data_IF_263300383122
#
_entry.id   IF_263300383122
#
_cell.length_a   1.000
_cell.length_b   1.000
_cell.length_c   1.000
_cell.angle_alpha   90.00
_cell.angle_beta   90.00
_cell.angle_gamma   90.00
#
_symmetry.space_group_name_H-M   'P 1'
#
loop_
_entity.id
_entity.type
_entity.pdbx_description
1 polymer ?
#
# COMPACT_ATOMS: atom_id res chain seq x y z
N UNK A 1 -41.73 25.14 -19.93
CA UNK A 1 -40.03 24.88 -20.89
C UNK A 1 -39.53 23.24 -20.02
N UNK A 2 -40.07 22.12 -19.97
CA UNK A 2 -39.42 20.99 -19.51
C UNK A 2 -37.97 20.48 -19.99
N UNK A 3 -36.83 20.83 -19.04
CA UNK A 3 -35.86 20.31 -18.83
C UNK A 3 -35.42 19.00 -18.86
N UNK A 4 -35.34 17.54 -20.02
CA UNK A 4 -35.23 16.09 -19.78
C UNK A 4 -33.65 16.37 -19.65
N UNK A 5 -33.12 16.30 -18.38
CA UNK A 5 -31.90 15.89 -17.90
C UNK A 5 -31.46 14.06 -18.37
N UNK A 6 -30.60 14.02 -19.65
CA UNK A 6 -30.72 12.76 -19.99
C UNK A 6 -28.73 12.07 -19.57
N UNK A 7 -28.93 11.78 -17.96
CA UNK A 7 -27.96 10.87 -17.22
C UNK A 7 -27.31 9.59 -18.21
N UNK A 8 -26.60 10.07 -18.86
CA UNK A 8 -25.33 8.86 -19.43
C UNK A 8 -24.75 7.82 -18.56
N UNK A 9 -25.51 6.65 -18.30
CA UNK A 9 -24.54 5.22 -17.87
C UNK A 9 -23.06 5.49 -18.31
N UNK A 10 -22.15 5.18 -17.67
CA UNK A 10 -20.95 5.12 -17.93
C UNK A 10 -20.66 3.74 -17.29
N UNK A 11 -21.19 2.63 -17.97
CA UNK A 11 -21.15 0.87 -17.70
C UNK A 11 -19.62 0.83 -18.64
N UNK A 12 -19.03 0.13 -17.34
CA UNK A 12 -17.49 -0.67 -18.68
C UNK A 12 -16.25 -0.07 -18.51
N UNK A 13 -15.18 -0.76 -17.92
CA UNK A 13 -14.21 -1.14 -18.57
C UNK A 13 -14.34 -2.02 -20.31
N UNK A 14 -13.95 -1.67 -21.21
CA UNK A 14 -13.48 -1.61 -22.28
C UNK A 14 -12.21 -2.83 -22.14
N UNK A 15 -12.54 -3.99 -22.25
CA UNK A 15 -11.01 -4.60 -23.00
C UNK A 15 -11.35 -4.44 -24.41
N UNK A 16 -9.78 -3.98 -24.63
CA UNK A 16 -9.39 -4.07 -25.93
C UNK A 16 -9.75 -5.12 -26.41
N UNK A 17 -9.83 -4.73 -28.68
CA UNK A 17 -9.88 -6.01 -28.90
C UNK A 17 -8.86 -6.87 -29.56
N UNK A 18 -8.75 -8.26 -29.61
CA UNK A 18 -7.74 -9.09 -30.20
C UNK A 18 -8.23 -8.93 -31.72
N UNK A 19 -6.95 -8.22 -32.32
CA UNK A 19 -7.52 -8.83 -33.63
C UNK A 19 -5.99 -9.81 -34.17
N UNK A 20 -6.77 -11.29 -34.45
CA UNK A 20 -6.30 -11.89 -35.09
C UNK A 20 -6.76 -13.32 -35.85
N UNK A 21 -7.09 -13.26 -37.24
CA UNK A 21 -7.68 -14.34 -37.88
C UNK A 21 -7.01 -15.57 -38.04
N UNK A 22 -6.80 -16.74 -37.43
CA UNK A 22 -6.22 -18.20 -37.13
C UNK A 22 -7.37 -18.82 -37.71
N UNK A 23 -7.53 -19.33 -38.77
CA UNK A 23 -8.36 -20.40 -39.15
C UNK A 23 -7.06 -21.81 -38.37
N UNK A 24 -8.14 -22.89 -37.69
CA UNK A 24 -7.58 -24.15 -37.39
C UNK A 24 -8.37 -25.31 -37.16
N UNK A 25 -8.74 -26.03 -37.61
CA UNK A 25 -9.83 -27.04 -37.38
C UNK A 25 -8.94 -27.84 -36.47
N UNK A 26 -9.29 -28.37 -35.20
CA UNK A 26 -8.67 -29.44 -34.49
C UNK A 26 -10.18 -29.81 -33.41
N UNK A 27 -10.45 -31.18 -33.39
CA UNK A 27 -11.43 -32.14 -32.54
C UNK A 27 -10.97 -31.82 -31.02
N UNK A 28 -12.19 -31.28 -31.02
CA UNK A 28 -12.45 -31.68 -29.17
C UNK A 28 -12.51 -32.96 -29.07
N UNK A 29 -11.93 -33.63 -28.44
CA UNK A 29 -12.71 -34.65 -26.81
C UNK A 29 -12.81 -34.20 -25.85
N UNK A 30 -14.20 -34.90 -25.69
CA UNK A 30 -14.51 -34.19 -25.11
C UNK A 30 -14.24 -35.28 -23.53
N UNK A 31 -13.50 -35.46 -22.63
CA UNK A 31 -13.61 -35.87 -21.86
C UNK A 31 -14.01 -36.19 -20.19
N UNK A 32 -15.01 -37.32 -20.03
CA UNK A 32 -15.94 -36.97 -19.44
C UNK A 32 -15.11 -37.58 -18.06
N UNK A 33 -16.09 -36.92 -17.25
CA UNK A 33 -14.96 -36.81 -15.68
C UNK A 33 -15.89 -38.07 -15.29
N UNK A 34 -14.88 -38.99 -15.42
CA UNK A 34 -15.61 -40.75 -14.12
C UNK A 34 -14.42 -41.10 -14.11
N UNK A 35 -13.40 -40.64 -13.05
CA UNK A 35 -12.50 -41.65 -12.47
C UNK A 35 -11.50 -40.79 -11.18
N UNK A 36 -12.39 -39.88 -10.18
CA UNK A 36 -11.55 -39.85 -8.88
C UNK A 36 -12.85 -40.23 -8.02
N UNK A 37 -13.36 -41.29 -7.33
CA UNK A 37 -13.76 -41.53 -6.01
C UNK A 37 -13.01 -42.96 -5.82
N UNK A 38 -12.28 -42.97 -4.99
CA UNK A 38 -11.71 -44.15 -3.84
C UNK A 38 -10.66 -44.41 -3.64
N UNK A 39 -10.10 -43.14 -3.15
CA UNK A 39 -9.18 -43.41 -1.62
C UNK A 39 -9.74 -42.36 -0.65
N UNK A 40 -10.76 -43.00 0.53
CA UNK A 40 -10.46 -42.72 1.62
C UNK A 40 -9.66 -43.50 2.34
N UNK A 41 -8.85 -42.32 2.54
CA UNK A 41 -7.65 -42.49 3.95
C UNK A 41 -8.59 -41.95 5.13
N UNK A 42 -9.31 -42.90 6.17
CA UNK A 42 -9.45 -41.60 7.70
C UNK A 42 -8.58 -41.03 7.66
N UNK A 43 -8.51 -39.77 7.71
CA UNK A 43 -7.67 -38.49 8.39
C UNK A 43 -8.45 -38.27 9.82
N UNK A 44 -7.92 -38.80 10.51
CA UNK A 44 -7.76 -39.18 11.93
C UNK A 44 -7.88 -37.46 12.49
N UNK A 45 -9.09 -36.74 12.66
CA UNK A 45 -9.31 -34.77 13.19
C UNK A 45 -9.41 -35.01 14.61
N UNK A 46 -8.80 -35.82 15.57
CA UNK A 46 -8.91 -35.82 16.92
C UNK A 46 -7.99 -34.45 17.18
N UNK A 47 -8.94 -33.46 17.77
CA UNK A 47 -8.50 -32.33 18.53
C UNK A 47 -7.20 -32.07 19.23
N UNK A 48 -6.56 -32.89 19.37
CA UNK A 48 -5.17 -33.33 19.59
C UNK A 48 -4.07 -33.33 18.79
N UNK A 49 -4.70 -33.97 17.31
CA UNK A 49 -4.03 -33.62 15.64
C UNK A 49 -4.02 -32.74 15.67
N UNK A 50 -4.62 -31.87 15.69
CA UNK A 50 -5.18 -30.58 15.06
C UNK A 50 -4.50 -29.64 15.27
N UNK A 51 -4.33 -29.10 17.15
CA UNK A 51 -3.52 -28.85 17.69
C UNK A 51 -2.26 -28.99 17.81
N UNK A 52 -1.90 -30.21 17.71
CA UNK A 52 -0.71 -30.68 17.45
C UNK A 52 0.11 -29.85 15.83
N UNK A 53 -0.55 -30.24 15.06
CA UNK A 53 -0.36 -29.41 13.96
C UNK A 53 -0.21 -28.07 13.20
N UNK A 54 -1.24 -27.70 14.09
CA UNK A 54 -1.22 -25.76 14.53
C UNK A 54 0.25 -25.82 15.34
N UNK A 55 0.09 -26.29 16.42
CA UNK A 55 2.00 -26.07 17.11
C UNK A 55 3.02 -26.24 16.35
N UNK A 56 2.62 -26.89 15.42
CA UNK A 56 4.34 -27.71 14.32
C UNK A 56 4.52 -26.47 13.46
N UNK A 57 2.72 -26.13 12.69
CA UNK A 57 2.76 -24.84 11.75
C UNK A 57 3.18 -23.38 12.50
N UNK A 58 2.56 -23.06 13.71
CA UNK A 58 2.86 -21.88 14.11
C UNK A 58 4.27 -22.35 14.90
N UNK A 59 5.37 -23.12 15.22
CA UNK A 59 6.49 -22.97 15.47
C UNK A 59 7.19 -23.07 14.08
N UNK A 60 6.74 -23.85 13.00
CA UNK A 60 7.94 -23.38 11.17
C UNK A 60 7.02 -21.89 10.94
N UNK A 61 6.46 -21.25 11.37
CA UNK A 61 5.92 -19.91 10.99
C UNK A 61 6.52 -19.07 11.86
N UNK A 62 7.74 -19.34 13.20
CA UNK A 62 8.14 -18.92 14.26
C UNK A 62 9.99 -18.90 13.82
N UNK A 63 9.68 -19.63 13.23
CA UNK A 63 11.80 -19.61 12.78
C UNK A 63 11.92 -19.65 11.06
N UNK A 64 11.34 -18.39 10.39
CA UNK A 64 11.96 -18.17 9.07
C UNK A 64 13.08 -19.28 8.81
N UNK A 65 13.43 -20.09 7.52
CA UNK A 65 14.49 -20.68 6.88
C UNK A 65 15.71 -19.33 7.12
N UNK A 66 17.04 -19.72 7.72
CA UNK A 66 18.60 -18.94 7.57
C UNK A 66 18.03 -18.39 5.97
N UNK A 67 18.47 -16.68 5.42
CA UNK A 67 18.39 -16.52 4.44
C UNK A 67 16.96 -15.36 3.59
N UNK A 68 15.88 -15.40 4.65
CA UNK A 68 14.67 -14.63 4.48
C UNK A 68 15.02 -13.47 5.40
N UNK A 69 13.76 -12.45 4.69
CA UNK A 69 13.40 -11.73 5.31
C UNK A 69 12.43 -11.61 6.10
N UNK A 70 11.82 -12.73 6.76
CA UNK A 70 10.82 -13.18 7.19
C UNK A 70 9.70 -13.29 6.96
N UNK A 71 9.65 -12.70 5.07
CA UNK A 71 8.40 -12.92 4.66
C UNK A 71 7.96 -14.49 4.30
N UNK A 72 6.63 -14.92 4.59
CA UNK A 72 6.50 -15.90 4.52
C UNK A 72 5.26 -15.86 3.64
N UNK A 73 5.03 -17.35 2.52
CA UNK A 73 4.46 -17.28 1.39
C UNK A 73 4.95 -17.71 0.12
N UNK A 74 4.93 -18.76 -1.12
CA UNK A 74 5.29 -19.02 -1.97
C UNK A 74 5.15 -17.99 -3.01
N UNK A 75 4.51 -16.83 -3.45
CA UNK A 75 4.20 -15.79 -4.66
C UNK A 75 5.60 -15.45 -4.92
N UNK A 76 6.78 -15.32 -4.31
CA UNK A 76 7.85 -14.66 -4.85
C UNK A 76 8.57 -16.15 -5.93
N UNK A 77 7.98 -17.21 -5.91
CA UNK A 77 8.56 -18.23 -6.28
C UNK A 77 7.67 -18.94 -7.73
N UNK A 78 6.65 -18.35 -7.49
CA UNK A 78 4.96 -18.56 -8.73
C UNK A 78 5.65 -17.99 -9.79
N UNK A 79 5.15 -19.18 -10.89
CA UNK A 79 5.51 -18.34 -12.56
C UNK A 79 4.28 -17.83 -12.39
N UNK A 80 3.85 -16.72 -13.46
CA UNK A 80 2.62 -15.81 -13.90
C UNK A 80 1.59 -16.55 -14.00
N UNK A 81 1.39 -18.12 -14.58
CA UNK A 81 0.66 -18.93 -15.01
C UNK A 81 -0.09 -19.70 -14.03
N UNK A 82 0.60 -19.64 -12.55
CA UNK A 82 0.24 -20.46 -11.24
C UNK A 82 -0.41 -19.09 -10.61
N UNK A 83 -0.76 -17.97 -11.19
CA UNK A 83 -1.73 -17.25 -10.45
C UNK A 83 -3.30 -17.34 -11.02
N UNK A 84 -4.31 -17.16 -9.67
CA UNK A 84 -5.46 -16.75 -10.35
C UNK A 84 -6.04 -16.24 -10.69
N UNK A 85 -6.86 -15.91 -11.69
CA UNK A 85 -7.85 -14.88 -12.52
C UNK A 85 -8.01 -14.12 -11.21
N UNK A 86 -8.78 -13.27 -11.73
CA UNK A 86 -9.49 -11.88 -10.81
C UNK A 86 -10.63 -12.55 -10.34
N UNK A 87 -11.22 -13.59 -11.18
CA UNK A 87 -12.73 -13.84 -11.36
C UNK A 87 -12.54 -15.00 -9.91
N UNK A 88 -11.76 -15.77 -9.94
CA UNK A 88 -11.35 -16.45 -8.64
C UNK A 88 -11.19 -15.88 -7.39
N UNK A 89 -10.14 -15.11 -7.33
CA UNK A 89 -10.21 -13.98 -6.28
C UNK A 89 -11.65 -13.59 -5.73
N UNK A 90 -12.40 -13.04 -6.82
CA UNK A 90 -13.86 -12.60 -5.93
C UNK A 90 -14.20 -13.72 -5.80
N UNK A 91 -14.51 -14.35 -6.22
CA UNK A 91 -14.74 -16.22 -6.21
C UNK A 91 -14.76 -16.15 -4.20
N UNK A 92 -13.56 -16.25 -4.23
CA UNK A 92 -13.02 -16.74 -2.86
C UNK A 92 -13.66 -15.41 -1.44
N UNK A 93 -13.94 -14.71 -1.79
CA UNK A 93 -14.26 -13.34 -0.99
C UNK A 93 -15.80 -13.26 -0.33
N UNK A 94 -16.08 -13.76 0.74
CA UNK A 94 -17.15 -14.01 1.08
C UNK A 94 -18.20 -12.68 0.23
N UNK A 95 -19.68 -12.82 -0.46
CA UNK A 95 -20.48 -11.95 -1.20
C UNK A 95 -20.95 -10.90 -0.10
N UNK A 96 -20.70 -11.07 1.32
CA UNK A 96 -21.29 -10.44 2.01
C UNK A 96 -20.40 -8.79 2.53
N UNK A 97 -18.92 -9.34 2.04
CA UNK A 97 -18.15 -8.67 2.29
C UNK A 97 -17.73 -7.66 1.26
N UNK A 98 -18.63 -7.72 0.11
CA UNK A 98 -18.53 -6.85 -1.25
C UNK A 98 -19.33 -5.86 -0.73
N UNK A 99 -20.49 -6.15 0.23
CA UNK A 99 -22.02 -5.37 0.56
C UNK A 99 -20.95 -4.01 0.82
N UNK A 100 -21.53 -2.69 0.45
CA UNK A 100 -21.46 -1.08 1.07
C UNK A 100 -22.89 -0.97 2.21
N UNK A 101 -21.98 -0.54 3.43
CA UNK A 101 -23.36 -0.05 4.42
C UNK A 101 -22.59 1.53 4.71
N UNK A 102 -23.57 2.39 4.15
CA UNK A 102 -22.99 3.81 4.33
C UNK A 102 -23.56 4.20 5.52
N UNK A 103 -24.28 3.53 6.11
CA UNK A 103 -24.66 4.14 7.61
C UNK A 103 -23.24 3.86 8.55
N UNK A 104 -23.15 2.47 8.43
CA UNK A 104 -21.46 2.14 8.77
C UNK A 104 -20.16 2.46 8.61
N UNK A 105 -20.26 2.86 6.94
CA UNK A 105 -18.89 3.91 6.89
C UNK A 105 -19.11 5.76 7.54
N UNK A 106 -20.27 5.65 7.88
CA UNK A 106 -20.69 7.25 7.90
C UNK A 106 -20.20 6.93 9.67
N UNK A 107 -20.78 6.05 10.52
CA UNK A 107 -20.18 5.85 11.84
C UNK A 107 -18.47 6.07 12.04
N UNK A 108 -17.91 5.16 11.40
CA UNK A 108 -16.67 5.10 11.24
C UNK A 108 -15.83 6.64 10.66
N UNK A 109 -16.29 7.32 10.23
CA UNK A 109 -15.99 8.52 9.62
C UNK A 109 -16.23 9.62 10.47
N UNK A 110 -17.72 9.47 11.60
CA UNK A 110 -17.44 10.68 12.61
C UNK A 110 -16.29 10.20 12.98
N UNK A 111 -15.87 8.63 13.83
CA UNK A 111 -15.67 8.36 15.12
C UNK A 111 -14.54 8.98 14.56
N UNK A 112 -13.57 8.74 13.56
CA UNK A 112 -12.28 9.22 13.32
C UNK A 112 -12.48 10.73 13.32
N UNK A 113 -13.35 11.34 12.99
CA UNK A 113 -13.44 12.69 12.62
C UNK A 113 -13.32 13.39 14.49
N UNK A 114 -14.64 12.84 15.22
CA UNK A 114 -14.31 12.80 16.65
C UNK A 114 -12.94 12.79 17.54
N UNK A 115 -12.80 11.68 17.11
CA UNK A 115 -11.14 11.48 17.61
C UNK A 115 -10.29 12.75 17.51
N UNK A 116 -10.04 12.59 16.50
CA UNK A 116 -9.18 13.38 15.64
C UNK A 116 -9.46 15.24 16.51
N UNK A 117 -10.38 15.65 15.95
CA UNK A 117 -11.35 16.93 16.62
C UNK A 117 -11.17 17.16 18.16
N UNK A 118 -11.86 16.17 19.36
CA UNK A 118 -11.63 16.57 20.47
C UNK A 118 -10.26 15.99 21.14
N UNK A 119 -9.47 15.49 20.89
CA UNK A 119 -8.07 15.01 21.31
C UNK A 119 -7.47 16.69 20.99
N UNK A 120 -7.78 17.48 19.59
CA UNK A 120 -7.37 19.04 19.68
C UNK A 120 -7.96 19.88 20.30
N UNK A 121 -9.14 19.83 20.67
CA UNK A 121 -9.97 20.57 21.50
C UNK A 121 -9.23 20.65 22.41
N UNK A 122 -9.29 19.15 23.06
CA UNK A 122 -8.87 18.80 24.85
C UNK A 122 -7.06 19.52 24.75
N UNK A 123 -6.18 19.48 23.80
CA UNK A 123 -4.99 19.61 23.63
C UNK A 123 -4.52 21.12 23.51
N UNK A 124 -5.77 21.81 23.08
CA UNK A 124 -5.51 23.55 22.96
C UNK A 124 -5.82 23.95 24.17
N UNK A 125 -7.00 23.36 24.57
CA UNK A 125 -7.52 23.85 26.34
C UNK A 125 -6.70 24.07 26.96
N UNK A 126 -6.02 22.79 27.34
CA UNK A 126 -5.30 22.10 28.20
C UNK A 126 -3.89 21.90 28.48
N UNK A 127 -3.13 21.29 27.77
CA UNK A 127 -1.67 21.68 27.66
C UNK A 127 -0.92 22.52 27.77
N UNK A 128 -0.19 23.25 28.24
CA UNK A 128 0.46 24.71 28.67
C UNK A 128 1.15 24.66 26.95
N UNK A 129 1.31 25.70 26.39
CA UNK A 129 2.02 26.39 25.36
C UNK A 129 3.39 26.67 25.91
N UNK A 130 3.91 26.04 26.91
CA UNK A 130 5.50 26.41 26.94
C UNK A 130 6.79 25.46 27.09
N UNK A 131 8.19 25.36 26.84
CA UNK A 131 8.73 24.28 26.33
C UNK A 131 8.63 23.07 27.53
N UNK A 132 8.57 23.52 28.85
CA UNK A 132 8.24 22.49 29.49
C UNK A 132 7.05 21.31 29.36
N UNK A 133 6.66 21.89 28.75
CA UNK A 133 5.48 20.91 28.17
C UNK A 133 5.52 20.00 27.05
N UNK A 134 6.99 20.20 26.10
CA UNK A 134 7.13 19.49 24.94
C UNK A 134 6.52 18.38 24.74
N UNK A 135 7.38 17.31 25.98
CA UNK A 135 6.83 15.78 25.67
C UNK A 135 5.27 15.87 25.54
N UNK A 136 4.37 16.56 26.41
CA UNK A 136 3.26 16.29 26.48
C UNK A 136 2.74 16.46 24.64
N UNK A 137 3.16 17.67 24.59
CA UNK A 137 2.98 18.48 23.13
C UNK A 137 3.50 16.79 21.96
N UNK A 138 4.35 16.25 22.60
CA UNK A 138 5.40 15.59 21.58
C UNK A 138 4.21 13.77 21.51
N UNK A 139 3.66 13.60 22.61
CA UNK A 139 2.73 12.72 22.78
C UNK A 139 0.82 12.95 22.34
N UNK A 140 0.79 14.05 22.43
CA UNK A 140 -0.86 14.69 21.78
C UNK A 140 0.58 14.28 20.10
N UNK A 141 0.56 14.88 19.39
CA UNK A 141 1.01 15.24 18.10
C UNK A 141 1.42 13.64 17.59
N UNK A 142 1.78 12.63 18.39
CA UNK A 142 1.95 10.99 17.89
C UNK A 142 0.66 10.57 18.10
N UNK A 143 -0.17 10.94 19.23
CA UNK A 143 -1.73 10.12 19.29
C UNK A 143 -2.43 10.39 18.08
N UNK A 144 -2.95 11.91 17.81
CA UNK A 144 -3.43 12.46 17.35
C UNK A 144 -3.18 12.45 15.74
N UNK A 145 -2.31 12.28 15.55
CA UNK A 145 -1.59 12.24 14.13
C UNK A 145 -1.64 10.84 13.28
N UNK A 146 -1.99 9.43 14.65
CA UNK A 146 -1.96 8.31 14.48
C UNK A 146 -3.11 8.15 14.13
N UNK A 147 -4.51 8.75 14.70
CA UNK A 147 -5.62 8.92 14.72
C UNK A 147 -5.97 9.56 13.41
N UNK A 148 -5.36 11.01 13.04
CA UNK A 148 -5.33 11.56 11.67
C UNK A 148 -5.12 11.09 10.29
N UNK A 149 -4.15 9.51 10.32
CA UNK A 149 -3.96 8.97 9.55
C UNK A 149 -5.05 8.08 9.33
N UNK A 150 -5.60 7.40 10.72
CA UNK A 150 -7.23 6.71 10.09
C UNK A 150 -8.70 7.33 10.06
N UNK A 151 -8.40 8.62 10.33
CA UNK A 151 -9.16 10.17 9.30
C UNK A 151 -8.72 9.94 7.81
N UNK A 152 -7.87 10.20 7.78
CA UNK A 152 -7.42 10.40 6.12
C UNK A 152 -7.55 8.76 5.62
N UNK A 153 -7.31 7.45 5.73
CA UNK A 153 -7.55 6.57 5.57
C UNK A 153 -9.67 6.56 5.09
N UNK A 154 -10.50 7.08 5.71
CA UNK A 154 -11.67 7.21 5.52
C UNK A 154 -11.69 7.78 4.22
N UNK A 155 -11.34 8.74 3.85
CA UNK A 155 -11.11 9.16 2.84
C UNK A 155 -10.93 8.64 1.64
N UNK A 156 -9.86 7.74 2.07
CA UNK A 156 -8.53 6.56 0.93
C UNK A 156 -9.79 5.86 0.45
N UNK A 157 -11.22 5.09 1.63
CA UNK A 157 -12.10 4.27 0.84
C UNK A 157 -13.19 4.96 -0.10
N UNK A 158 -13.64 6.36 0.17
CA UNK A 158 -13.88 7.07 -0.81
C UNK A 158 -13.17 7.40 -2.21
N UNK A 159 -12.20 7.72 -2.20
CA UNK A 159 -11.47 7.16 -3.43
C UNK A 159 -11.68 5.95 -4.17
N UNK A 160 -11.51 4.58 -3.27
CA UNK A 160 -11.72 3.35 -3.57
C UNK A 160 -13.25 2.95 -4.50
N UNK A 161 -14.51 4.07 -4.44
CA UNK A 161 -15.87 3.58 -4.25
C UNK A 161 -16.26 2.48 -3.22
N UNK A 162 -15.75 2.51 -1.77
CA UNK A 162 -16.14 1.62 -0.57
C UNK A 162 -16.58 1.95 0.02
N UNK A 163 -16.97 3.13 0.13
CA UNK A 163 -17.21 3.81 1.35
C UNK A 163 -18.68 3.86 1.25
N UNK A 164 -19.62 4.86 -0.08
CA UNK A 164 -21.00 4.78 -0.40
C UNK A 164 -21.25 3.95 -2.08
N UNK A 165 -22.65 3.98 -1.76
CA UNK A 165 -23.45 3.43 -3.08
C UNK A 165 -23.65 5.37 -3.59
N UNK A 166 -23.60 6.02 -2.54
CA UNK A 166 -24.05 7.48 -3.08
C UNK A 166 -22.53 8.38 -3.72
N UNK A 167 -21.88 8.26 -4.59
CA UNK A 167 -20.90 8.92 -5.05
C UNK A 167 -21.08 10.68 -4.84
N UNK A 168 -21.89 11.17 -4.74
CA UNK A 168 -21.82 12.73 -4.32
C UNK A 168 -21.13 13.11 -2.55
N UNK A 169 -21.78 12.02 -2.07
CA UNK A 169 -21.71 11.44 -0.09
C UNK A 169 -20.55 10.88 -0.09
N UNK A 170 -20.34 10.34 -1.26
CA UNK A 170 -18.61 9.96 -0.98
C UNK A 170 -17.48 10.75 -1.24
N UNK A 171 -17.82 11.49 -2.33
CA UNK A 171 -16.84 12.55 -2.90
C UNK A 171 -16.38 13.39 -2.00
N UNK A 172 -17.98 14.30 -0.97
CA UNK A 172 -18.06 14.93 -0.43
C UNK A 172 -17.20 14.74 1.05
N UNK A 173 -17.47 13.25 1.45
CA UNK A 173 -16.68 13.25 2.78
C UNK A 173 -15.09 12.88 2.26
N UNK A 174 -14.52 12.03 0.95
CA UNK A 174 -13.24 12.08 0.46
C UNK A 174 -12.41 13.29 0.57
N UNK A 175 -13.49 14.56 -0.02
CA UNK A 175 -12.58 15.65 -0.28
C UNK A 175 -12.65 16.13 0.86
N UNK A 176 -13.42 16.33 2.13
CA UNK A 176 -13.47 17.12 3.20
C UNK A 176 -12.15 16.29 3.93
N UNK A 177 -12.35 15.41 4.34
CA UNK A 177 -10.92 14.36 4.57
C UNK A 177 -9.63 14.37 4.34
N UNK A 178 -9.67 14.42 3.08
CA UNK A 178 -8.29 14.55 2.43
C UNK A 178 -7.92 16.22 2.46
N UNK A 179 -8.80 17.12 2.11
CA UNK A 179 -8.65 18.23 2.50
C UNK A 179 -7.70 19.23 3.59
N UNK A 180 -8.17 18.52 4.56
CA UNK A 180 -8.13 18.78 6.10
C UNK A 180 -6.98 18.23 6.54
N UNK A 181 -6.30 16.91 5.79
CA UNK A 181 -4.90 16.26 5.43
C UNK A 181 -3.77 17.39 4.61
N UNK A 182 -4.52 18.39 4.27
CA UNK A 182 -3.68 18.88 3.44
C UNK A 182 -3.07 17.91 1.91
N UNK A 183 -4.07 17.26 1.65
CA UNK A 183 -4.15 16.13 0.47
C UNK A 183 -5.02 16.38 -0.41
N UNK A 184 -4.61 16.62 -1.86
CA UNK A 184 -5.48 17.12 -3.55
C UNK A 184 -6.48 16.33 -3.24
N UNK A 185 -7.73 15.62 -2.77
CA UNK A 185 -8.39 14.30 -3.33
C UNK A 185 -8.92 13.74 -4.53
N UNK A 186 -8.94 14.67 -5.04
CA UNK A 186 -9.49 14.20 -7.09
C UNK A 186 -8.08 13.64 -7.15
N UNK A 187 -6.70 14.78 -7.34
CA UNK A 187 -5.47 14.27 -7.86
C UNK A 187 -5.05 12.81 -7.34
N UNK A 188 -5.06 12.68 -5.89
CA UNK A 188 -5.20 11.67 -5.38
C UNK A 188 -5.84 10.33 -5.57
N UNK A 189 -6.87 10.69 -5.38
CA UNK A 189 -7.91 9.42 -5.89
C UNK A 189 -7.14 8.67 -7.94
N UNK A 190 -7.17 10.23 -8.34
CA UNK A 190 -6.93 9.33 -10.05
C UNK A 190 -5.10 8.56 -9.48
N UNK A 191 -4.26 9.32 -9.07
CA UNK A 191 -2.53 8.50 -9.05
C UNK A 191 -3.13 7.47 -8.28
N UNK A 192 -3.53 7.20 -7.07
CA UNK A 192 -3.63 5.79 -6.40
C UNK A 192 -4.91 4.82 -6.88
N UNK A 193 -5.24 5.13 -8.01
CA UNK A 193 -6.19 4.34 -9.13
C UNK A 193 -5.30 3.96 -9.83
N UNK A 194 -4.32 4.88 -10.38
CA UNK A 194 -3.02 4.08 -11.19
C UNK A 194 -2.00 3.43 -10.53
N UNK A 195 -1.51 3.53 -9.08
CA UNK A 195 -0.62 2.94 -8.57
C UNK A 195 -1.50 1.11 -8.12
N UNK A 196 -2.79 1.21 -7.82
CA UNK A 196 -3.70 0.09 -7.65
C UNK A 196 -3.37 -0.69 -9.08
N UNK A 197 -3.75 0.27 -10.46
CA UNK A 197 -3.42 -0.91 -11.60
C UNK A 197 -2.26 -0.86 -12.40
N UNK A 198 -1.20 -0.84 -11.77
CA UNK A 198 -0.03 -0.86 -11.78
C UNK A 198 1.53 -1.64 -10.93
N UNK A 199 0.25 -1.64 -9.95
CA UNK A 199 1.64 -1.92 -8.18
C UNK A 199 2.25 -3.22 -9.01
N UNK A 200 3.91 -3.05 -8.18
CA UNK A 200 4.84 -3.68 -8.75
C UNK A 200 5.14 -3.56 -10.32
N UNK A 201 4.87 -2.87 -11.18
CA UNK A 201 5.63 -2.59 -12.28
C UNK A 201 6.56 -1.28 -12.16
N UNK A 202 7.69 -1.66 -12.59
CA UNK A 202 8.71 -1.22 -12.67
C UNK A 202 9.04 0.21 -13.60
N UNK A 203 7.61 0.13 -14.80
CA UNK A 203 7.95 1.72 -15.51
C UNK A 203 6.76 2.16 -15.26
N UNK A 204 5.81 1.36 -15.41
CA UNK A 204 4.43 2.17 -15.30
C UNK A 204 3.66 2.39 -13.88
N UNK A 205 4.19 1.73 -12.75
CA UNK A 205 3.79 1.98 -11.54
C UNK A 205 4.20 3.10 -11.15
N UNK A 206 2.87 3.77 -10.29
CA UNK A 206 2.20 5.53 -10.02
C UNK A 206 3.44 5.61 -9.06
N UNK A 207 3.76 4.96 -7.98
CA UNK A 207 4.36 5.09 -7.04
C UNK A 207 5.32 3.99 -6.31
N UNK A 208 6.20 4.31 -5.15
CA UNK A 208 7.06 2.98 -4.80
C UNK A 208 7.95 2.56 -5.93
N UNK A 209 8.21 2.91 -7.11
CA UNK A 209 8.84 2.08 -8.37
C UNK A 209 10.63 2.29 -7.67
N UNK A 210 11.02 1.65 -7.82
CA UNK A 210 12.57 1.55 -6.81
C UNK A 210 13.80 2.19 -8.23
N UNK A 211 14.66 2.64 -7.76
CA UNK A 211 15.45 3.39 -8.68
C UNK A 211 16.78 2.03 -9.06
N UNK A 212 16.92 2.46 -10.29
CA UNK A 212 17.98 0.99 -11.30
C UNK A 212 19.53 1.49 -10.57
N UNK A 213 20.03 0.57 -10.45
CA UNK A 213 21.66 0.60 -9.59
C UNK A 213 22.53 0.78 -10.48
N UNK A 214 22.25 1.04 -12.10
CA UNK A 214 22.68 1.62 -12.97
C UNK A 214 22.56 3.01 -13.63
N UNK A 215 21.39 3.64 -12.86
CA UNK A 215 21.47 4.95 -13.26
C UNK A 215 22.10 5.67 -12.46
N UNK A 216 22.30 7.29 -12.74
CA UNK A 216 23.03 8.21 -12.08
C UNK A 216 22.37 7.97 -10.07
N UNK A 217 20.88 8.16 -10.25
CA UNK A 217 20.33 8.20 -8.99
C UNK A 217 21.08 6.87 -8.21
N UNK A 218 20.70 5.67 -8.69
CA UNK A 218 21.02 4.52 -8.03
C UNK A 218 22.40 4.62 -7.50
N UNK A 219 23.54 5.06 -8.66
CA UNK A 219 25.07 5.00 -8.52
C UNK A 219 25.05 5.96 -7.08
N UNK A 220 24.42 7.39 -7.52
CA UNK A 220 24.66 8.36 -6.51
C UNK A 220 24.05 7.83 -4.74
N UNK A 221 23.05 7.08 -4.42
CA UNK A 221 22.93 6.92 -3.37
C UNK A 221 23.37 5.83 -2.68
N UNK A 222 24.20 4.95 -3.69
CA UNK A 222 24.91 3.74 -3.25
C UNK A 222 26.31 4.35 -2.76
N UNK A 223 27.07 5.47 -3.39
CA UNK A 223 28.07 5.87 -3.27
C UNK A 223 27.75 6.94 -1.68
N UNK A 224 26.71 7.34 -1.92
CA UNK A 224 26.38 8.43 -0.36
C UNK A 224 26.22 7.64 0.94
N UNK A 225 25.89 6.29 0.87
CA UNK A 225 25.82 5.01 1.43
C UNK A 225 27.18 4.70 2.07
N UNK A 226 27.82 4.16 1.08
CA UNK A 226 29.45 3.76 1.01
C UNK A 226 30.17 5.00 1.99
N UNK A 227 29.83 6.24 1.29
CA UNK A 227 30.39 7.10 2.40
C UNK A 227 29.88 7.51 3.68
N UNK A 228 28.83 7.82 3.79
CA UNK A 228 28.20 8.26 5.30
C UNK A 228 27.94 6.94 6.57
N UNK A 229 28.18 5.39 5.84
CA UNK A 229 27.34 4.49 6.49
C UNK A 229 26.11 4.08 6.42
N UNK A 230 25.96 2.69 7.06
CA UNK A 230 24.60 2.43 7.12
C UNK A 230 23.60 2.66 7.61
N UNK A 231 24.43 3.17 8.98
CA UNK A 231 23.79 4.02 10.09
C UNK A 231 22.85 5.28 9.93
N UNK A 232 23.96 6.27 9.15
CA UNK A 232 23.83 7.33 8.61
C UNK A 232 22.73 7.48 7.64
N UNK A 233 23.16 6.74 6.68
CA UNK A 233 21.91 6.02 5.62
C UNK A 233 20.22 6.04 5.94
N UNK A 234 20.38 5.10 6.84
CA UNK A 234 18.99 4.55 7.10
C UNK A 234 18.57 5.58 8.25
N UNK A 235 19.09 6.49 8.87
CA UNK A 235 18.43 7.75 9.33
C UNK A 235 17.88 8.59 8.72
N UNK A 236 18.59 9.16 7.49
CA UNK A 236 18.49 9.97 6.39
C UNK A 236 17.17 9.53 5.60
N UNK A 237 17.34 8.04 5.23
CA UNK A 237 16.23 7.60 4.41
C UNK A 237 15.13 7.28 5.11
N UNK A 238 14.59 6.98 6.04
CA UNK A 238 13.87 7.11 7.25
C UNK A 238 13.32 8.52 7.65
N UNK A 239 13.92 9.26 8.02
CA UNK A 239 13.53 11.02 7.76
C UNK A 239 13.07 11.59 6.25
N UNK A 240 13.68 10.91 5.44
CA UNK A 240 12.81 11.15 3.57
C UNK A 240 11.74 10.59 3.49
N UNK A 241 11.15 9.10 3.91
CA UNK A 241 10.12 8.88 3.74
C UNK A 241 9.38 9.00 4.84
N UNK A 242 9.25 9.98 5.81
CA UNK A 242 8.45 10.48 7.08
C UNK A 242 7.88 11.61 6.23
N UNK A 243 9.20 12.08 5.77
CA UNK A 243 8.11 13.63 4.63
C UNK A 243 7.81 13.64 3.37
N UNK A 244 8.21 11.77 2.72
CA UNK A 244 7.88 11.70 1.65
C UNK A 244 6.48 11.88 0.70
N UNK A 245 5.50 12.01 1.46
CA UNK A 245 4.04 12.29 0.88
C UNK A 245 3.88 13.54 0.40
N UNK A 246 4.85 14.55 1.16
CA UNK A 246 4.34 15.59 0.64
C UNK A 246 5.74 15.82 -0.65
N UNK A 247 6.77 15.58 -0.45
CA UNK A 247 7.25 15.29 -1.89
C UNK A 247 6.68 14.42 -3.38
N UNK A 248 6.20 13.68 -3.00
CA UNK A 248 5.09 12.92 -3.57
C UNK A 248 4.51 13.40 -4.55
N UNK A 249 3.35 14.44 -3.38
CA UNK A 249 2.50 15.73 -4.41
C UNK A 249 2.95 16.19 -4.64
N UNK A 250 4.20 17.07 -4.46
CA UNK A 250 4.62 18.03 -5.11
C UNK A 250 5.38 17.42 -6.34
N UNK A 251 5.97 16.48 -6.61
CA UNK A 251 7.15 16.27 -7.87
C UNK A 251 6.88 14.79 -7.71
N UNK A 252 5.67 14.20 -7.64
CA UNK A 252 6.06 12.65 -7.51
C UNK A 252 7.08 11.65 -7.57
N UNK A 253 8.04 12.06 -6.66
CA UNK A 253 9.24 11.93 -5.94
C UNK A 253 9.29 10.20 -6.07
N UNK A 254 8.47 9.25 -6.32
CA UNK A 254 8.25 7.53 -6.17
C UNK A 254 8.03 7.32 -6.88
N UNK A 255 7.41 7.86 -8.36
CA UNK A 255 6.44 7.13 -9.31
C UNK A 255 7.53 6.70 -10.68
N UNK A 256 7.43 5.81 -11.23
CA UNK A 256 8.06 5.61 -12.34
C UNK A 256 8.44 6.45 -13.43
N UNK A 257 9.35 6.10 -14.25
CA UNK A 257 9.97 6.82 -15.47
C UNK A 257 8.85 7.36 -16.26
N UNK A 258 7.36 6.42 -16.21
CA UNK A 258 6.43 6.75 -17.24
C UNK A 258 5.57 8.00 -17.07
N UNK A 259 5.46 8.28 -15.70
CA UNK A 259 5.31 9.56 -15.38
C UNK A 259 6.14 11.00 -15.04
N UNK A 260 7.54 10.32 -14.48
CA UNK A 260 8.26 11.52 -14.26
C UNK A 260 7.75 12.19 -13.50
N UNK A 261 8.14 13.78 -13.23
CA UNK A 261 8.17 15.29 -12.40
C UNK A 261 6.54 15.20 -12.60
N UNK A 262 5.58 14.96 -11.67
CA UNK A 262 4.62 15.12 -11.77
C UNK A 262 4.03 15.83 -10.46
N UNK A 263 2.93 16.81 -10.68
CA UNK A 263 2.45 17.38 -9.55
C UNK A 263 1.06 17.31 -9.20
N UNK A 264 0.35 17.50 -8.03
CA UNK A 264 -1.05 16.69 -7.68
C UNK A 264 -1.91 18.31 -7.76
N UNK A 265 -0.94 19.31 -7.78
CA UNK A 265 -2.14 20.45 -7.19
C UNK A 265 -1.60 21.30 -8.95
N UNK A 266 -0.79 21.20 -10.06
CA UNK A 266 -0.88 21.75 -11.02
C UNK A 266 -0.29 20.65 -12.33
N UNK A 267 -1.74 20.50 -13.09
CA UNK A 267 -1.37 19.34 -13.66
C UNK A 267 -0.95 20.06 -15.40
N UNK A 268 0.06 21.07 -15.47
CA UNK A 268 0.81 21.28 -16.75
C UNK A 268 2.10 21.85 -16.63
N UNK A 269 2.63 22.35 -17.82
CA UNK A 269 3.89 22.47 -17.82
C UNK A 269 4.16 23.43 -16.62
N UNK A 270 5.17 23.11 -16.00
CA UNK A 270 6.67 22.10 -16.57
C UNK A 270 6.34 20.76 -15.96
N UNK A 271 5.28 20.17 -15.50
CA UNK A 271 4.79 18.85 -15.12
C UNK A 271 4.71 18.09 -15.98
N UNK A 272 4.77 16.45 -16.07
CA UNK A 272 4.42 15.95 -17.16
C UNK A 272 3.16 15.61 -17.11
N UNK A 273 1.94 15.71 -17.54
CA UNK A 273 0.53 15.54 -17.76
C UNK A 273 -0.01 13.94 -17.80
N UNK A 274 0.62 13.28 -17.95
CA UNK A 274 0.51 11.75 -18.44
C UNK A 274 -0.58 10.88 -17.28
N UNK A 275 0.06 11.53 -15.85
CA UNK A 275 -0.90 10.73 -14.81
C UNK A 275 -2.81 11.58 -14.71
N UNK A 276 -2.46 13.11 -15.05
CA UNK A 276 -3.62 13.66 -15.30
C UNK A 276 -4.12 14.32 -16.45
N UNK A 277 -4.69 13.78 -17.20
CA UNK A 277 -5.04 14.01 -18.69
C UNK A 277 -6.09 15.05 -18.37
N UNK A 278 -6.37 15.91 -19.65
CA UNK A 278 -7.00 17.05 -19.65
C UNK A 278 -8.63 17.34 -19.21
N UNK A 279 -9.04 15.44 -19.14
CA UNK A 279 -10.10 15.72 -18.56
C UNK A 279 -10.33 15.35 -16.95
N UNK A 280 -9.31 15.38 -16.21
CA UNK A 280 -9.06 15.79 -14.83
C UNK A 280 -8.94 17.05 -14.45
N UNK A 281 -8.08 17.55 -15.21
CA UNK A 281 -7.92 18.98 -14.93
C UNK A 281 -8.75 20.29 -13.71
N UNK A 282 -9.67 20.55 -14.39
CA UNK A 282 -10.94 21.08 -13.05
C UNK A 282 -11.17 20.27 -11.93
N UNK A 283 -10.91 18.48 -11.61
CA UNK A 283 -11.03 18.28 -10.55
C UNK A 283 -9.54 18.30 -9.87
N UNK A 284 -8.26 18.30 -10.74
CA UNK A 284 -7.46 18.29 -9.95
C UNK A 284 -7.14 20.20 -9.53
N UNK A 285 -7.52 20.93 -10.33
CA UNK A 285 -7.84 22.62 -9.47
C UNK A 285 -8.82 22.67 -8.57
N UNK A 286 -9.36 22.08 -8.44
CA UNK A 286 -10.53 21.73 -7.21
C UNK A 286 -10.29 21.12 -6.44
N UNK A 287 -9.55 20.41 -6.15
CA UNK A 287 -8.60 19.84 -5.35
C UNK A 287 -7.86 20.72 -4.68
N UNK A 288 -6.80 21.58 -5.47
CA UNK A 288 -5.79 22.54 -4.71
C UNK A 288 -6.59 23.65 -4.77
N UNK A 289 -7.62 23.88 -4.81
CA UNK A 289 -8.22 25.23 -4.18
C UNK A 289 -8.43 24.73 -2.88
N UNK A 290 -9.43 23.80 -2.15
CA UNK A 290 -9.30 23.57 -0.89
C UNK A 290 -8.19 23.37 -0.08
N UNK A 291 -7.09 22.38 -0.55
CA UNK A 291 -6.09 22.83 0.16
C UNK A 291 -5.47 23.64 0.38
N UNK A 292 -5.60 24.74 -0.46
CA UNK A 292 -5.38 26.44 -0.83
C UNK A 292 -6.09 26.82 0.58
N UNK A 293 -7.25 26.58 0.51
CA UNK A 293 -8.62 26.71 1.42
C UNK A 293 -7.93 27.07 2.48
N UNK A 294 -7.47 25.37 3.38
CA UNK A 294 -7.43 25.23 4.56
C UNK A 294 -5.76 25.60 5.00
N UNK A 295 -4.96 26.04 4.25
CA UNK A 295 -4.11 26.81 4.11
C UNK A 295 -4.12 27.91 4.81
N UNK A 296 -5.26 28.40 4.16
CA UNK A 296 -5.53 29.89 4.38
C UNK A 296 -6.26 30.15 5.99
N UNK A 297 -7.08 29.37 6.06
CA UNK A 297 -7.64 28.95 7.13
C UNK A 297 -6.22 28.89 8.77
N UNK A 298 -5.52 28.04 8.49
CA UNK A 298 -4.52 28.26 9.43
C UNK A 298 -3.91 28.99 9.60
N UNK A 299 -3.11 29.68 8.58
CA UNK A 299 -2.75 30.99 8.61
C UNK A 299 -3.79 32.08 9.27
N UNK A 300 -4.90 32.23 8.97
CA UNK A 300 -5.63 32.74 9.32
C UNK A 300 -5.73 32.70 11.21
N UNK A 301 -5.95 31.44 11.41
CA UNK A 301 -6.02 30.83 12.71
C UNK A 301 -4.21 31.32 13.85
N UNK A 302 -3.39 31.08 13.04
CA UNK A 302 -1.79 31.27 13.01
C UNK A 302 -2.11 33.02 13.81
N UNK A 303 -2.68 33.90 12.85
CA UNK A 303 -3.20 34.93 13.35
C UNK A 303 -3.71 35.68 14.48
N UNK A 304 -4.90 35.16 14.71
CA UNK A 304 -5.78 35.02 15.68
C UNK A 304 -5.16 34.91 17.01
N UNK A 305 -3.91 33.78 16.97
CA UNK A 305 -3.53 33.43 18.20
C UNK A 305 -2.46 32.89 18.07
N UNK A 306 -1.43 32.24 17.75
CA UNK A 306 0.36 31.99 17.28
C UNK A 306 0.33 31.14 16.22
N UNK A 307 1.51 31.19 15.79
CA UNK A 307 2.11 30.37 14.69
C UNK A 307 2.30 29.09 16.42
N UNK A 308 2.99 28.96 16.72
CA UNK A 308 3.51 27.70 16.95
C UNK A 308 1.92 27.21 18.18
N UNK A 309 0.95 27.52 18.22
CA UNK A 309 -0.37 27.22 18.52
C UNK A 309 -0.74 25.91 17.54
N UNK A 310 -0.13 27.01 16.21
CA UNK A 310 -1.12 26.36 15.14
C UNK A 310 -0.34 25.13 14.50
N UNK A 311 1.27 25.36 15.11
CA UNK A 311 2.17 24.36 14.94
C UNK A 311 2.45 22.99 15.89
N UNK A 312 1.86 23.19 17.05
CA UNK A 312 1.65 22.23 18.30
C UNK A 312 0.43 21.44 17.87
N UNK A 313 -0.84 22.04 17.37
CA UNK A 313 -2.18 21.71 17.66
C UNK A 313 -2.37 20.70 16.24
N UNK A 314 -2.26 21.30 15.08
CA UNK A 314 -1.84 20.80 14.21
C UNK A 314 -0.98 20.16 13.08
N UNK A 315 0.09 21.06 13.22
CA UNK A 315 1.59 21.07 12.32
C UNK A 315 2.17 19.47 12.88
N UNK A 316 2.53 19.36 14.44
CA UNK A 316 3.16 18.37 14.93
C UNK A 316 2.19 16.73 14.77
N UNK A 317 0.45 16.88 14.35
CA UNK A 317 -0.09 15.81 13.88
C UNK A 317 -0.20 15.11 12.94
N UNK A 318 -0.01 16.57 11.98
CA UNK A 318 0.37 16.48 10.45
C UNK A 318 1.85 15.56 10.04
N UNK A 319 2.93 16.07 10.97
CA UNK A 319 4.14 15.42 10.44
C UNK A 319 4.23 13.96 10.76
N UNK A 320 3.48 13.23 11.93
CA UNK A 320 3.01 12.32 12.55
C UNK A 320 2.29 11.30 11.67
N UNK A 321 1.45 12.12 10.40
CA UNK A 321 0.77 11.07 9.96
C UNK A 321 0.97 11.51 8.53
N UNK A 322 1.93 12.50 8.41
CA UNK A 322 2.83 11.98 6.69
C UNK A 322 3.64 11.02 7.08
N UNK A 323 4.45 10.55 8.35
CA UNK A 323 4.97 9.50 8.45
C UNK A 323 4.38 8.07 8.50
N UNK A 324 3.03 8.11 8.78
CA UNK A 324 2.34 6.77 8.99
C UNK A 324 2.35 6.65 7.60
N UNK A 325 1.68 7.67 6.56
CA UNK A 325 1.71 7.49 5.20
C UNK A 325 2.85 7.02 4.24
N UNK A 326 4.30 7.36 4.72
CA UNK A 326 5.34 7.16 3.95
C UNK A 326 5.81 5.61 4.54
N UNK A 327 5.48 5.48 5.64
CA UNK A 327 6.08 4.48 6.52
C UNK A 327 5.07 3.13 6.00
N UNK A 328 3.73 3.20 6.21
CA UNK A 328 2.69 2.41 5.94
C UNK A 328 3.02 1.70 4.20
N UNK A 329 3.40 2.42 2.99
CA UNK A 329 3.22 2.42 1.91
C UNK A 329 4.39 1.91 1.76
N UNK A 330 4.97 2.30 2.07
CA UNK A 330 6.98 1.44 2.12
C UNK A 330 6.81 0.11 2.32
N UNK A 331 6.11 0.11 3.31
CA UNK A 331 6.36 -1.29 4.34
C UNK A 331 5.87 -2.24 3.68
N UNK A 332 4.61 -1.45 3.03
CA UNK A 332 3.69 -2.88 2.06
C UNK A 332 4.01 -3.18 0.42
N UNK A 333 5.04 -1.98 -0.18
CA UNK A 333 5.61 -2.34 -1.58
C UNK A 333 6.57 -2.74 -1.43
N UNK A 334 7.56 -2.87 -0.59
CA UNK A 334 8.95 -2.57 -0.07
C UNK A 334 9.55 -4.27 0.60
N UNK A 335 10.43 -4.79 -0.24
CA UNK A 335 11.11 -5.31 1.01
C UNK A 335 12.53 -6.14 0.13
N UNK A 336 13.75 -6.57 0.74
CA UNK A 336 14.42 -6.67 -0.14
C UNK A 336 14.12 -8.06 -0.69
N UNK A 337 13.42 -8.94 -0.12
CA UNK A 337 13.04 -10.45 -1.22
C UNK A 337 11.48 -10.18 -2.34
N UNK A 338 11.81 -9.17 -2.16
CA UNK A 338 10.32 -8.70 -3.18
C UNK A 338 10.45 -8.49 -4.54
N UNK A 339 10.59 -8.95 -5.44
CA UNK A 339 11.17 -8.74 -6.76
C UNK A 339 10.01 -7.42 -7.30
N UNK A 340 10.23 -6.88 -8.29
CA UNK A 340 9.44 -5.79 -9.09
C UNK A 340 9.66 -6.40 -10.55
N UNK A 341 8.80 -6.24 -11.20
CA UNK A 341 7.88 -7.15 -12.82
C UNK A 341 7.95 -6.16 -13.62
N UNK A 342 8.11 -6.57 -15.07
CA UNK A 342 7.94 -5.72 -16.23
C UNK A 342 7.29 -6.20 -17.19
N UNK A 343 7.40 -6.11 -18.70
CA UNK A 343 6.95 -6.78 -19.57
C UNK A 343 5.99 -8.11 -19.59
N UNK A 344 6.36 -8.69 -19.96
CA UNK A 344 5.10 -10.34 -20.07
C UNK A 344 5.28 -10.74 -18.84
N UNK A 345 6.11 -10.63 -17.55
CA UNK A 345 6.47 -10.76 -16.52
C UNK A 345 5.66 -10.44 -15.28
N UNK A 346 4.91 -9.01 -15.72
CA UNK A 346 3.82 -8.54 -14.80
C UNK A 346 2.37 -8.72 -15.77
N UNK A 347 1.30 -9.02 -14.51
CA UNK A 347 0.09 -8.86 -14.43
C UNK A 347 -0.62 -8.14 -13.30
N UNK A 348 -1.74 -7.55 -13.55
CA UNK A 348 -2.44 -7.00 -11.98
C UNK A 348 -2.16 -8.25 -10.73
N UNK A 349 -2.35 -9.13 -10.91
CA UNK A 349 -2.84 -10.26 -9.75
C UNK A 349 -1.90 -10.98 -9.81
N UNK A 350 -0.14 -11.07 -10.04
CA UNK A 350 0.78 -10.72 -9.89
C UNK A 350 1.35 -9.82 -8.83
N UNK A 351 1.48 -8.63 -9.66
CA UNK A 351 1.91 -7.14 -8.69
C UNK A 351 0.81 -6.93 -7.53
N UNK A 352 -0.12 -7.15 -7.75
CA UNK A 352 -1.06 -7.62 -6.65
C UNK A 352 -0.93 -8.43 -5.33
N UNK A 353 -0.60 -9.76 -5.28
CA UNK A 353 -0.14 -10.76 -4.50
C UNK A 353 1.26 -10.13 -3.86
N UNK A 354 2.32 -9.28 -4.68
CA UNK A 354 3.48 -9.20 -4.36
C UNK A 354 3.56 -7.88 -3.26
N UNK A 355 2.27 -7.26 -3.30
CA UNK A 355 2.03 -6.57 -1.96
C UNK A 355 2.26 -7.52 -0.50
N UNK A 356 2.75 -6.91 0.93
CA UNK A 356 2.90 -7.73 2.05
C UNK A 356 1.98 -7.30 3.16
N UNK A 357 1.35 -8.05 3.71
CA UNK A 357 0.47 -7.86 5.05
C UNK A 357 1.42 -7.30 6.54
N UNK A 358 1.53 -7.04 7.44
CA UNK A 358 2.35 -7.18 8.67
C UNK A 358 2.14 -7.12 9.89
N UNK A 359 2.27 -6.84 11.24
CA UNK A 359 1.98 -7.34 12.28
C UNK A 359 1.87 -6.01 12.83
N UNK A 360 0.86 -4.90 12.24
CA UNK A 360 -0.02 -3.79 12.97
C UNK A 360 -0.51 -3.93 14.08
N UNK A 361 -1.25 -5.04 14.35
CA UNK A 361 -2.06 -5.73 15.16
C UNK A 361 -1.47 -5.52 16.82
N UNK A 362 0.20 -6.02 16.80
CA UNK A 362 0.89 -5.86 17.57
C UNK A 362 1.73 -4.63 18.42
N UNK A 363 1.15 -3.39 17.76
CA UNK A 363 1.66 -2.15 17.78
C UNK A 363 0.51 -1.65 19.13
N UNK A 364 0.94 -1.20 19.67
CA UNK A 364 0.12 -0.27 21.30
C UNK A 364 -1.10 -1.22 21.76
N UNK A 365 -0.50 -2.89 21.80
CA UNK A 365 -2.00 -3.81 21.97
C UNK A 365 -2.91 -3.98 20.86
N UNK A 366 -3.13 -3.53 19.67
CA UNK A 366 -3.71 -3.60 18.41
C UNK A 366 -4.52 -2.17 18.75
N UNK A 367 -4.54 -0.75 18.98
CA UNK A 367 -4.77 0.21 19.21
C UNK A 367 -4.14 1.00 17.71
N UNK A 368 -2.93 0.98 17.36
CA UNK A 368 -2.87 1.58 15.88
C UNK A 368 -3.79 0.91 14.57
N UNK A 369 -3.57 -0.43 14.65
CA UNK A 369 -4.27 -1.14 13.61
C UNK A 369 -5.91 -1.29 13.46
N UNK A 370 -6.59 -1.14 15.14
CA UNK A 370 -7.72 -0.69 15.07
C UNK A 370 -7.97 0.68 14.40
N UNK A 371 -7.40 1.84 14.79
CA UNK A 371 -7.47 3.42 14.26
C UNK A 371 -7.10 3.53 12.79
N UNK A 372 -6.50 2.78 12.64
CA UNK A 372 -5.79 3.22 10.64
C UNK A 372 -6.25 1.63 10.03
N UNK A 373 -7.63 1.61 10.61
CA UNK A 373 -8.73 0.53 9.69
C UNK A 373 -8.65 -0.45 9.45
N UNK A 374 -7.21 -1.17 9.99
CA UNK A 374 -6.70 -2.32 9.49
C UNK A 374 -5.76 -2.39 8.03
N UNK A 375 -5.78 -1.00 7.95
CA UNK A 375 -4.95 -1.34 6.30
C UNK A 375 -3.76 -1.94 6.23
N UNK A 376 -2.71 -2.10 7.70
CA UNK A 376 -1.60 -2.49 7.56
C UNK A 376 -1.52 -3.78 7.43
N UNK A 377 -2.82 -4.23 8.25
CA UNK A 377 -2.70 -6.13 8.77
C UNK A 377 -4.01 -6.55 7.44
N UNK A 378 -4.06 -5.85 6.36
CA UNK A 378 -4.85 -6.50 5.35
C UNK A 378 -4.77 -5.83 3.79
N UNK A 379 -3.57 -4.87 3.52
CA UNK A 379 -2.87 -4.57 2.34
C UNK A 379 -3.32 -5.44 1.31
N UNK A 380 -2.98 -6.70 1.63
CA UNK A 380 -2.23 -7.67 0.33
C UNK A 380 -3.84 -7.71 -0.01
N UNK A 381 -5.62 -7.74 0.41
CA UNK A 381 -6.26 -8.01 -0.19
C UNK A 381 -6.98 -6.38 -0.60
N UNK A 382 -6.54 -5.37 -0.12
CA UNK A 382 -6.77 -4.20 -0.22
C UNK A 382 -6.26 -3.94 -1.91
N UNK A 383 -5.02 -4.68 -1.83
CA UNK A 383 -4.38 -4.41 -3.53
C UNK A 383 -5.13 -5.38 -4.77
N UNK A 384 -6.01 -6.71 -4.35
CA UNK A 384 -6.52 -7.36 -4.86
C UNK A 384 -8.01 -7.14 -4.78
N UNK A 385 -8.97 -6.59 -3.86
CA UNK A 385 -9.93 -6.12 -4.04
C UNK A 385 -10.19 -4.80 -3.12
N UNK A 386 -10.02 -3.45 -3.72
CA UNK A 386 -10.16 -2.32 -2.79
C UNK A 386 -11.59 -2.05 -2.70
N UNK A 387 -11.76 -2.52 -3.48
CA UNK A 387 -14.24 -2.26 -2.81
C UNK A 387 -14.71 -2.77 -1.89
N UNK A 388 -13.72 -3.81 -0.98
CA UNK A 388 -13.94 -4.38 -0.04
C UNK A 388 -14.02 -3.17 0.93
N UNK A 389 -15.27 -2.91 1.79
CA UNK A 389 -15.10 -1.59 3.00
C UNK A 389 -13.95 -2.07 4.03
N UNK A 390 -13.28 -1.54 4.49
CA UNK A 390 -12.40 -1.82 5.32
C UNK A 390 -12.82 -2.78 6.84
N UNK A 391 -14.57 -2.28 7.12
CA UNK A 391 -14.47 -2.77 8.14
C UNK A 391 -15.10 -4.68 8.02
N UNK A 392 -14.76 -5.08 6.67
CA UNK A 392 -15.02 -6.56 6.04
C UNK A 392 -13.45 -6.93 5.91
N UNK A 393 -12.44 -6.36 5.87
CA UNK A 393 -11.29 -6.03 5.22
C UNK A 393 -10.53 -7.66 5.99
N UNK A 394 -10.95 -7.60 7.33
CA UNK A 394 -9.63 -8.27 8.04
C UNK A 394 -10.94 -9.98 7.75
N UNK A 395 -12.03 -10.28 7.58
CA UNK A 395 -12.72 -11.09 7.60
C UNK A 395 -12.57 -12.11 5.51
N UNK A 396 -12.51 -10.46 5.15
CA UNK A 396 -11.70 -10.94 3.29
C UNK A 396 -10.47 -11.32 3.27
N UNK A 397 -9.48 -11.08 4.08
CA UNK A 397 -8.29 -11.45 4.32
C UNK A 397 -8.11 -12.86 4.71
N UNK A 398 -8.55 -12.89 5.64
CA UNK A 398 -9.12 -14.54 6.34
C UNK A 398 -9.00 -15.81 4.74
N UNK A 399 -10.38 -15.28 4.28
CA UNK A 399 -10.79 -15.89 2.97
C UNK A 399 -9.40 -15.87 1.86
N UNK A 400 -9.04 -15.36 1.54
CA UNK A 400 -8.08 -15.10 0.72
C UNK A 400 -6.52 -15.86 1.62
N UNK A 401 -5.98 -15.74 2.19
CA UNK A 401 -5.05 -16.44 3.31
C UNK A 401 -5.79 -17.97 3.14
N UNK A 402 -7.07 -18.32 3.20
CA UNK A 402 -7.53 -19.84 3.10
C UNK A 402 -7.67 -20.13 1.84
N UNK A 403 -7.97 -19.80 0.86
CA UNK A 403 -8.27 -19.54 -1.02
C UNK A 403 -6.68 -19.80 -1.69
N UNK A 404 -5.55 -19.03 -0.93
CA UNK A 404 -3.95 -18.60 -1.69
C UNK A 404 -3.13 -18.60 -1.01
N UNK A 405 -3.29 -19.73 0.14
CA UNK A 405 -1.71 -19.59 1.44
C UNK A 405 -0.21 -19.48 0.46
N UNK A 406 -0.36 -20.03 -0.59
CA UNK A 406 1.11 -20.22 -0.89
C UNK A 406 1.52 -18.75 -1.59
N UNK A 407 0.15 -18.04 -1.86
CA UNK A 407 0.50 -16.88 -2.90
C UNK A 407 0.37 -15.45 -1.53
N UNK A 408 -0.16 -15.60 -0.78
CA UNK A 408 -0.38 -14.50 0.07
C UNK A 408 0.87 -14.73 1.47
N UNK A 409 1.74 -13.15 0.95
CA UNK A 409 2.61 -12.49 1.50
C UNK A 409 2.35 -11.60 3.16
N UNK A 410 3.14 -12.58 4.10
CA UNK A 410 3.04 -11.99 5.40
C UNK A 410 4.56 -11.93 5.68
N UNK A 411 4.57 -10.46 6.37
CA UNK A 411 6.15 -10.70 6.87
C UNK A 411 6.07 -10.17 8.77
N UNK A 412 6.31 -11.43 9.66
CA UNK A 412 5.91 -11.36 10.80
C UNK A 412 7.25 -10.12 11.63
N UNK A 413 8.32 -9.68 11.10
CA UNK A 413 9.08 -8.53 11.40
C UNK A 413 8.23 -7.75 12.43
N UNK A 414 8.67 -7.60 13.93
CA UNK A 414 7.85 -6.09 14.55
C UNK A 414 8.66 -4.69 13.15
N UNK A 415 7.74 -4.38 13.13
CA UNK A 415 7.45 -3.10 12.51
C UNK A 415 8.80 -2.24 12.94
N UNK A 416 8.98 -1.82 14.07
CA UNK A 416 10.18 -0.81 13.82
C UNK A 416 11.82 -1.35 13.27
N UNK A 417 11.67 -3.06 13.25
CA UNK A 417 12.64 -3.85 12.47
C UNK A 417 12.65 -3.91 11.26
N UNK A 418 11.60 -3.90 10.54
CA UNK A 418 11.05 -3.80 9.63
C UNK A 418 11.20 -2.89 8.28
N UNK A 419 11.03 -1.62 8.78
CA UNK A 419 11.50 -0.01 8.78
C UNK A 419 13.11 0.25 8.47
N UNK A 420 13.48 -0.93 9.55
CA UNK A 420 15.27 -0.03 9.58
C UNK A 420 15.98 -1.19 8.54
N UNK A 421 15.33 -2.37 8.45
CA UNK A 421 15.96 -3.65 7.27
C UNK A 421 15.41 -3.01 5.71
N UNK A 422 14.77 -1.95 5.89
CA UNK A 422 14.38 -1.88 4.14
C UNK A 422 15.26 -0.21 4.17
N UNK A 423 14.60 0.86 4.86
CA UNK A 423 15.19 1.98 4.93
C UNK A 423 17.32 1.65 4.43
N UNK A 424 17.57 0.40 5.34
CA UNK A 424 18.93 0.17 5.24
C UNK A 424 19.64 -0.42 4.25
N UNK A 425 18.48 -0.96 3.09
CA UNK A 425 19.09 -2.09 2.51
C UNK A 425 18.74 -2.25 1.09
N UNK A 426 17.11 -1.43 0.73
CA UNK A 426 16.59 -1.15 -0.43
C UNK A 426 16.38 -0.29 -0.87
N UNK A 427 18.09 0.37 -1.54
CA UNK A 427 18.09 1.29 -1.90
C UNK A 427 18.06 1.17 -3.94
N UNK A 428 18.53 -0.04 -4.07
CA UNK A 428 18.59 -0.07 -5.82
C UNK A 428 18.08 -0.83 -6.17
N UNK A 429 18.04 -1.33 -7.67
CA UNK A 429 17.45 -2.96 -8.12
C UNK A 429 17.96 -2.95 -9.17
N UNK A 430 18.49 -4.23 -9.43
CA UNK A 430 19.53 -4.86 -10.25
C UNK A 430 18.41 -5.67 -11.17
N UNK A 431 18.07 -6.05 -12.30
CA UNK A 431 17.92 -7.02 -13.14
C UNK A 431 18.29 -8.46 -12.99
N UNK A 432 17.60 -9.18 -13.01
CA UNK A 432 18.20 -10.77 -12.91
C UNK A 432 17.09 -11.57 -14.33
N UNK A 433 17.90 -12.99 -14.44
CA UNK A 433 17.00 -13.30 -14.94
C UNK A 433 17.18 -14.89 -14.50
N UNK A 434 16.10 -15.83 -13.94
CA UNK A 434 15.77 -16.45 -13.26
C UNK A 434 15.23 -17.52 -13.99
N UNK A 435 15.50 -18.80 -14.21
CA UNK A 435 14.99 -19.89 -14.95
C UNK A 435 13.49 -20.86 -14.09
N UNK A 436 13.56 -19.98 -13.38
CA UNK A 436 11.92 -20.21 -12.93
C UNK A 436 10.83 -19.12 -12.35
N UNK A 437 11.40 -17.94 -12.78
CA UNK A 437 10.47 -16.60 -13.06
C UNK A 437 10.50 -15.60 -14.04
N UNK A 438 11.76 -15.97 -14.82
CA UNK A 438 12.05 -15.45 -15.96
C UNK A 438 12.75 -13.92 -15.57
N UNK A 439 12.97 -13.02 -16.22
CA UNK A 439 13.18 -11.79 -16.04
C UNK A 439 12.66 -10.93 -14.55
N UNK A 440 13.02 -10.48 -13.87
CA UNK A 440 12.80 -9.96 -12.54
C UNK A 440 13.93 -9.05 -12.12
N UNK A 441 13.03 -8.07 -11.54
CA UNK A 441 13.82 -7.03 -11.02
C UNK A 441 13.96 -6.86 -9.60
N UNK A 442 15.22 -7.06 -8.63
CA UNK A 442 15.60 -7.36 -7.14
C UNK A 442 16.64 -6.09 -6.63
N UNK A 443 16.40 -6.37 -5.57
CA UNK A 443 17.11 -5.24 -4.16
C UNK A 443 18.67 -5.68 -4.82
N UNK A 444 19.84 -4.81 -5.06
CA UNK A 444 21.06 -5.37 -5.27
C UNK A 444 21.40 -4.69 -3.65
N UNK A 445 20.87 -5.46 -2.72
CA UNK A 445 21.86 -5.16 -1.32
C UNK A 445 23.20 -5.80 -0.96
N UNK A 446 24.18 -4.66 -0.92
CA UNK A 446 25.59 -4.78 -0.12
C UNK A 446 25.65 -5.38 0.39
N UNK A 447 24.87 -5.84 1.90
CA UNK A 447 25.27 -6.43 2.82
C UNK A 447 25.17 -8.32 2.53
N UNK A 448 24.20 -8.18 1.66
CA UNK A 448 24.29 -9.56 0.73
C UNK A 448 25.51 -9.90 -0.50
N UNK A 449 26.04 -9.05 -1.18
CA UNK A 449 27.16 -9.12 -1.85
C UNK A 449 28.45 -9.06 -0.99
N UNK A 450 28.66 -8.97 0.37
CA UNK A 450 29.98 -9.37 0.86
C UNK A 450 29.76 -10.60 1.46
N UNK A 451 28.82 -11.07 1.00
CA UNK A 451 28.70 -12.92 1.76
C UNK A 451 28.47 -13.43 0.52
N UNK A 452 28.34 -13.23 -0.29
CA UNK A 452 28.16 -13.83 -1.97
C UNK A 452 29.93 -13.89 -2.10
N UNK A 453 30.80 -12.57 -1.68
CA UNK A 453 31.97 -12.70 -2.35
C UNK A 453 33.07 -13.81 -1.56
N UNK A 454 32.47 -13.81 -0.33
CA UNK A 454 33.23 -14.90 0.62
C UNK A 454 32.57 -16.84 0.40
N UNK A 455 31.98 -16.97 -0.50
CA UNK A 455 31.07 -18.27 -0.64
C UNK A 455 30.57 -18.63 -1.39
N UNK A 456 31.11 -18.01 -3.33
CA UNK A 456 30.30 -17.84 -4.18
C UNK A 456 29.04 -18.72 -4.61
N UNK A 457 28.91 -20.00 -4.20
CA UNK A 457 27.66 -20.94 -4.67
C UNK A 457 27.02 -20.85 -4.16
N UNK A 458 26.57 -20.04 -2.78
CA UNK A 458 25.53 -20.68 -1.81
C UNK A 458 24.70 -19.54 -1.68
N UNK A 459 24.28 -18.78 -2.50
CA UNK A 459 23.85 -17.44 -2.36
C UNK A 459 22.34 -17.61 -3.61
N UNK A 460 23.00 -17.32 -4.69
CA UNK A 460 22.09 -18.16 -5.66
C UNK A 460 20.93 -18.91 -5.43
N UNK A 461 21.77 -20.58 -4.74
CA UNK A 461 20.60 -21.73 -4.66
C UNK A 461 20.10 -21.28 -3.11
N UNK A 462 20.07 -20.58 -1.96
CA UNK A 462 19.78 -20.56 -0.79
C UNK A 462 18.45 -19.83 -0.90
N UNK A 463 18.10 -18.78 -1.29
CA UNK A 463 17.26 -17.96 -1.16
C UNK A 463 15.66 -18.26 -2.23
N UNK A 464 16.07 -19.34 -2.75
CA UNK A 464 14.97 -19.69 -3.74
C UNK A 464 14.55 -20.96 -3.84
N UNK A 465 15.51 -22.14 -3.33
CA UNK A 465 14.95 -23.70 -3.18
C UNK A 465 14.47 -24.19 -1.93
N UNK A 466 14.22 -23.32 -0.75
CA UNK A 466 13.79 -23.76 0.15
C UNK A 466 12.43 -23.65 0.48
N UNK A 467 11.77 -24.16 -0.74
CA UNK A 467 9.84 -23.89 -0.99
C UNK A 467 9.41 -25.44 -0.93
#
# INVERSE_FOLDING_TARGET
MTVTSTVRRVTSMQALPNNGKGKGKGNKKVLTSKAVMDTTTDVDFSDEKIEKTKRQMMQELETPPAGFSGLMGKALVLKKEDYPTVAEINAAIPAHCKVLDTTKSMLYFAMSTGICLVSGLLANAFIPKTLAFLPVWIAYAIFNGTCGFGFWLQGHECGHFAFSKNLALQDACGYFSHTLCLTPYFSWQRSHAVHHSRVNHMWEGESHVPKVTGDEYGQAMRAFREKVGVWAHGIWSATVVSLGFVLYLLFGASGGPEYGLTNHFWPRVPFKTKLFPKKWHVKVVASGLGVIGVIGMLAYWAKCTSFWTVAAVYGGPYLVLNAWLGIVTLLHHTDTDVPHLEGEEWNYVRGAFLTIDRPYDKLAWGFVDWVQHHIGSTHVLHHLNPRVPHYHAQEATEAIKKAFPDLYLYDPTPIPKAIWRIVSNCISVKKVNRDDLGEVWVYDDPSMNAQASEGGEYLEKSRWRSA
#
